data_IF_322412449043
#
_entry.id   IF_322412449043
#
_cell.length_a   1.000
_cell.length_b   1.000
_cell.length_c   1.000
_cell.angle_alpha   90.00
_cell.angle_beta   90.00
_cell.angle_gamma   90.00
#
_symmetry.space_group_name_H-M   'P 1'
#
loop_
_entity.id
_entity.type
_entity.pdbx_description
1 polymer ?
#
# COMPACT_ATOMS: atom_id res chain seq x y z
N UNK A 1 38.86 27.82 19.07
CA UNK A 1 38.45 27.25 20.51
C UNK A 1 37.15 27.90 21.10
N UNK A 2 36.55 28.86 21.21
CA UNK A 2 35.07 28.88 20.83
C UNK A 2 33.97 28.56 20.05
N UNK A 3 34.54 28.45 18.48
CA UNK A 3 33.89 27.96 17.40
C UNK A 3 33.09 26.78 17.42
N UNK A 4 34.45 25.90 18.02
CA UNK A 4 34.13 24.33 18.61
C UNK A 4 33.24 24.74 19.47
N UNK A 5 33.29 24.86 20.76
CA UNK A 5 32.35 24.53 21.77
C UNK A 5 30.61 24.39 21.44
N UNK A 6 30.61 26.10 20.59
CA UNK A 6 29.55 26.43 20.29
C UNK A 6 28.60 25.09 19.33
N UNK A 7 29.85 24.90 18.12
CA UNK A 7 29.21 23.48 17.05
C UNK A 7 28.96 22.54 17.81
N UNK A 8 29.60 22.29 18.79
CA UNK A 8 30.03 21.00 20.22
C UNK A 8 28.39 21.06 21.14
N UNK A 9 28.29 21.88 21.03
CA UNK A 9 26.60 22.29 22.06
C UNK A 9 25.60 22.03 21.09
N UNK A 10 25.76 22.95 20.12
CA UNK A 10 24.47 22.70 19.15
C UNK A 10 24.70 20.90 18.42
N UNK A 11 25.50 20.58 18.60
CA UNK A 11 25.39 19.14 17.71
C UNK A 11 24.72 18.10 19.28
N UNK A 12 25.12 18.39 20.25
CA UNK A 12 24.64 17.62 21.63
C UNK A 12 22.90 18.11 21.58
N UNK A 13 22.45 19.51 21.56
CA UNK A 13 21.11 19.80 21.55
C UNK A 13 20.25 18.83 21.02
N UNK A 14 21.26 18.85 19.32
CA UNK A 14 20.35 18.34 18.11
C UNK A 14 20.36 16.98 18.41
N UNK A 15 21.37 16.47 18.95
CA UNK A 15 21.36 14.65 19.22
C UNK A 15 20.13 14.46 20.25
N UNK A 16 20.30 15.31 20.88
CA UNK A 16 18.70 15.08 22.70
C UNK A 16 17.59 15.24 21.73
N UNK A 17 17.28 16.47 20.92
CA UNK A 17 15.71 16.38 20.09
C UNK A 17 15.68 15.45 19.19
N UNK A 18 16.93 15.05 18.42
CA UNK A 18 16.22 13.87 17.74
C UNK A 18 16.33 12.55 18.52
N UNK A 19 17.32 12.45 19.60
CA UNK A 19 16.25 11.05 20.87
C UNK A 19 14.78 11.46 21.43
N UNK A 20 14.85 12.48 21.68
CA UNK A 20 13.67 12.70 22.00
C UNK A 20 12.39 12.67 20.89
N UNK A 21 12.72 12.76 19.51
CA UNK A 21 11.63 12.82 18.61
C UNK A 21 11.23 10.97 18.80
N UNK A 22 12.82 10.55 18.24
CA UNK A 22 12.89 9.23 17.82
C UNK A 22 11.85 8.49 19.58
N UNK A 23 12.05 8.62 20.55
CA UNK A 23 11.51 7.93 21.45
C UNK A 23 9.85 8.03 21.41
N UNK A 24 9.24 9.40 21.10
CA UNK A 24 7.80 9.99 21.10
C UNK A 24 7.49 8.74 19.84
N UNK A 25 8.05 8.81 18.45
CA UNK A 25 7.91 7.92 17.55
C UNK A 25 7.75 6.29 17.69
N UNK A 26 8.72 5.79 18.48
CA UNK A 26 8.92 4.92 18.33
C UNK A 26 8.34 3.86 19.81
N UNK A 27 8.05 4.63 20.75
CA UNK A 27 7.13 4.43 21.85
C UNK A 27 5.90 3.64 21.63
N UNK A 28 5.05 4.02 20.84
CA UNK A 28 3.53 2.76 20.54
C UNK A 28 4.05 1.86 19.93
N UNK A 29 5.09 1.77 19.04
CA UNK A 29 6.16 0.59 18.26
C UNK A 29 6.02 -0.16 19.68
N UNK A 30 7.04 -0.12 20.38
CA UNK A 30 7.93 -0.74 21.98
C UNK A 30 6.52 -1.16 22.67
N UNK A 31 5.37 0.03 22.78
CA UNK A 31 4.43 -0.55 23.61
C UNK A 31 3.83 -1.72 23.22
N UNK A 32 3.32 -1.54 21.61
CA UNK A 32 2.79 -2.60 20.99
C UNK A 32 3.41 -3.98 21.08
N UNK A 33 4.73 -4.13 20.99
CA UNK A 33 5.79 -5.02 20.93
C UNK A 33 5.68 -6.11 22.22
N UNK A 34 5.86 -4.97 23.14
CA UNK A 34 6.12 -5.60 24.68
C UNK A 34 4.95 -5.93 25.37
N UNK A 35 3.55 -5.35 24.90
CA UNK A 35 2.17 -5.93 25.01
C UNK A 35 1.71 -7.29 24.55
N UNK A 36 2.63 -7.30 23.35
CA UNK A 36 2.23 -8.78 22.57
C UNK A 36 2.48 -9.89 23.15
N UNK A 37 3.98 -9.19 24.47
CA UNK A 37 4.02 -10.89 25.17
C UNK A 37 3.61 -10.46 26.38
N UNK A 38 3.27 -9.67 26.90
CA UNK A 38 2.40 -9.96 28.51
C UNK A 38 1.59 -10.39 28.88
N UNK A 39 1.89 -11.23 29.78
CA UNK A 39 0.35 -12.63 30.22
C UNK A 39 -0.49 -11.42 30.82
N UNK A 40 -1.87 -12.18 31.06
CA UNK A 40 -3.11 -11.27 31.28
C UNK A 40 -2.92 -10.64 32.51
N UNK A 41 -1.86 -11.56 33.67
CA UNK A 41 -1.72 -11.03 35.07
C UNK A 41 -0.73 -9.96 34.79
N UNK A 42 0.19 -9.43 33.90
CA UNK A 42 0.79 -8.35 33.76
C UNK A 42 0.05 -6.84 33.07
N UNK A 43 -0.84 -7.32 32.10
CA UNK A 43 -2.06 -6.39 31.32
C UNK A 43 -2.93 -5.52 32.41
N UNK A 44 -3.22 -6.51 33.40
CA UNK A 44 -4.27 -5.93 34.24
C UNK A 44 -3.40 -5.04 35.67
N UNK A 45 -2.27 -5.38 35.69
CA UNK A 45 -1.13 -4.70 36.79
C UNK A 45 -0.64 -3.36 36.69
N UNK A 46 -1.00 -2.48 37.43
CA UNK A 46 -0.59 -1.22 36.72
C UNK A 46 1.44 -0.55 37.04
N UNK A 47 1.63 -1.90 37.76
CA UNK A 47 3.25 -1.30 37.86
C UNK A 47 3.51 -2.02 36.72
N UNK A 48 3.01 -2.75 36.08
CA UNK A 48 3.95 -3.39 34.55
C UNK A 48 3.45 -2.52 33.54
N UNK A 49 4.47 -1.65 32.82
CA UNK A 49 4.27 -0.95 31.81
C UNK A 49 4.89 -1.59 30.14
N UNK A 50 6.49 -1.36 30.28
CA UNK A 50 7.06 -1.35 29.26
C UNK A 50 7.86 -3.01 29.38
N UNK A 51 7.76 -3.48 30.20
CA UNK A 51 8.43 -4.54 30.49
C UNK A 51 7.48 -5.80 31.06
N UNK A 52 7.23 -7.07 30.32
CA UNK A 52 6.88 -8.25 31.04
C UNK A 52 7.51 -8.65 32.39
N UNK A 53 6.95 -9.05 32.99
CA UNK A 53 7.46 -9.71 34.18
C UNK A 53 7.40 -11.13 33.85
N UNK A 54 6.24 -11.57 33.15
CA UNK A 54 6.59 -13.19 32.79
C UNK A 54 6.41 -13.03 31.53
N UNK A 55 7.20 -13.27 30.21
CA UNK A 55 6.62 -12.94 29.07
C UNK A 55 6.16 -14.53 28.39
N UNK A 56 5.17 -13.98 27.81
CA UNK A 56 4.09 -15.19 27.09
C UNK A 56 4.02 -15.10 25.78
N UNK A 57 4.04 -16.27 24.85
CA UNK A 57 3.30 -16.23 23.59
C UNK A 57 1.63 -16.36 23.60
N UNK A 58 1.09 -16.38 24.56
CA UNK A 58 0.00 -17.38 24.76
C UNK A 58 -1.09 -16.07 23.24
N UNK A 59 -0.69 -14.71 23.39
CA UNK A 59 -1.43 -13.84 22.70
C UNK A 59 -1.20 -14.19 21.21
N UNK A 60 0.05 -14.56 20.57
CA UNK A 60 0.50 -14.77 19.40
C UNK A 60 -0.75 -15.93 19.02
N UNK A 61 -0.68 -17.37 19.92
CA UNK A 61 -1.18 -18.23 19.32
C UNK A 61 -2.63 -18.52 19.45
N UNK A 62 -3.19 -17.34 20.29
CA UNK A 62 -4.61 -16.90 20.46
C UNK A 62 -5.00 -16.37 18.71
N UNK A 63 -4.33 -15.42 18.30
CA UNK A 63 -4.48 -14.34 17.20
C UNK A 63 -4.39 -15.80 16.01
N UNK A 64 -3.09 -16.38 16.32
CA UNK A 64 -3.43 -17.25 14.98
C UNK A 64 -4.18 -18.22 14.83
N UNK A 65 -5.27 -18.52 16.13
CA UNK A 65 -6.22 -19.49 16.42
C UNK A 65 -7.47 -18.88 15.87
N UNK A 66 -7.56 -17.60 15.71
CA UNK A 66 -8.55 -17.09 15.04
C UNK A 66 -9.19 -17.22 14.37
N UNK A 67 -10.47 -17.20 14.27
CA UNK A 67 -11.49 -17.98 13.01
C UNK A 67 -10.77 -16.92 11.78
N UNK A 68 -10.66 -17.37 10.52
CA UNK A 68 -10.27 -17.04 9.58
C UNK A 68 -9.00 -16.19 9.13
N UNK A 69 -8.18 -16.00 10.46
CA UNK A 69 -7.32 -15.00 10.38
C UNK A 69 -6.08 -15.66 9.07
N UNK A 70 -5.72 -16.61 9.09
CA UNK A 70 -4.98 -17.27 8.40
C UNK A 70 -5.52 -17.22 7.01
N UNK A 71 -6.90 -16.99 6.72
CA UNK A 71 -7.37 -16.75 5.50
C UNK A 71 -7.49 -15.35 5.15
N UNK A 72 -7.56 -14.85 5.86
CA UNK A 72 -7.81 -13.13 5.69
C UNK A 72 -6.23 -12.96 5.62
N UNK A 73 -4.87 -13.52 6.46
CA UNK A 73 -3.35 -13.13 6.09
C UNK A 73 -3.34 -13.23 4.66
N UNK A 74 -3.61 -14.66 3.98
CA UNK A 74 -3.47 -15.21 3.07
C UNK A 74 -4.06 -14.33 1.38
N UNK A 75 -5.52 -14.17 2.04
CA UNK A 75 -6.35 -13.13 0.58
C UNK A 75 -5.67 -11.96 0.33
N UNK A 76 -5.49 -10.90 1.88
CA UNK A 76 -4.79 -9.55 1.75
C UNK A 76 -3.08 -9.68 0.76
N UNK A 77 -2.70 -10.98 1.03
CA UNK A 77 -1.32 -11.01 0.49
C UNK A 77 -1.38 -10.94 -0.90
N UNK A 78 -2.26 -11.66 -1.34
CA UNK A 78 -2.89 -12.36 -2.86
C UNK A 78 -2.90 -10.46 -3.24
N UNK A 79 -4.91 -10.55 -2.71
CA UNK A 79 -4.43 -9.22 -3.57
C UNK A 79 -3.93 -8.05 -3.79
N UNK A 80 -3.12 -8.01 -2.28
CA UNK A 80 -1.64 -6.78 -2.51
C UNK A 80 -0.91 -6.72 -3.71
N UNK A 81 -0.45 -8.59 -3.74
CA UNK A 81 0.35 -8.73 -4.69
C UNK A 81 -0.25 -8.58 -6.00
N UNK A 82 -1.66 -8.83 -6.88
CA UNK A 82 -2.09 -8.63 -7.68
C UNK A 82 -2.38 -7.51 -8.27
N UNK A 83 -2.46 -6.17 -6.90
CA UNK A 83 -2.85 -5.02 -7.49
C UNK A 83 -1.31 -4.43 -7.54
N UNK A 84 -1.33 -4.80 -6.84
CA UNK A 84 0.65 -3.93 -6.73
C UNK A 84 0.98 -4.86 -8.32
N UNK A 85 1.53 -5.44 -8.78
CA UNK A 85 1.91 -6.29 -10.16
C UNK A 85 0.76 -5.21 -10.78
N UNK A 86 -0.10 -5.19 -11.24
CA UNK A 86 -1.17 -4.64 -11.91
C UNK A 86 -1.26 -2.99 -12.39
N UNK A 87 -1.27 -2.47 -11.00
CA UNK A 87 -0.86 -1.15 -11.09
C UNK A 87 0.57 -1.06 -11.45
N UNK A 88 1.54 -1.87 -10.79
CA UNK A 88 2.95 -1.34 -11.77
C UNK A 88 3.07 -0.95 -13.29
N UNK A 89 2.40 -2.55 -13.74
CA UNK A 89 2.43 -2.34 -14.96
C UNK A 89 1.48 -1.57 -15.81
N UNK A 90 0.32 -1.44 -15.38
CA UNK A 90 -0.90 -0.21 -16.18
C UNK A 90 -0.29 1.11 -15.98
N UNK A 91 0.37 1.70 -14.81
CA UNK A 91 0.71 2.82 -14.92
C UNK A 91 2.22 3.00 -15.36
N UNK A 92 3.23 1.86 -15.58
CA UNK A 92 4.33 1.89 -16.72
C UNK A 92 3.90 2.14 -17.69
N UNK A 93 2.94 1.50 -18.43
CA UNK A 93 2.05 1.70 -19.58
C UNK A 93 1.58 3.20 -20.21
N UNK A 94 1.04 3.37 -19.24
CA UNK A 94 0.02 4.83 -19.44
C UNK A 94 1.18 6.20 -18.97
N UNK A 95 2.09 5.55 -18.07
CA UNK A 95 2.84 6.80 -17.80
C UNK A 95 3.98 7.06 -18.87
N UNK A 96 4.32 5.67 -19.83
CA UNK A 96 5.02 6.00 -20.97
C UNK A 96 4.65 6.78 -22.05
N UNK A 97 2.76 6.26 -22.26
CA UNK A 97 2.02 6.79 -23.42
C UNK A 97 2.02 8.57 -23.23
N UNK A 98 1.86 8.73 -22.03
CA UNK A 98 1.81 10.39 -22.19
C UNK A 98 3.50 10.83 -21.68
N UNK A 99 4.13 10.40 -21.27
CA UNK A 99 5.55 10.97 -21.72
C UNK A 99 5.77 11.33 -22.97
N UNK A 100 5.75 10.32 -23.54
CA UNK A 100 6.66 10.35 -25.62
C UNK A 100 5.81 10.41 -26.64
N UNK A 101 4.53 10.45 -25.91
CA UNK A 101 3.64 10.57 -27.42
C UNK A 101 2.98 11.61 -27.52
N UNK A 102 2.53 12.29 -28.58
CA UNK A 102 1.86 13.52 -28.69
C UNK A 102 0.65 12.82 -29.56
N UNK A 103 -0.61 13.34 -28.86
CA UNK A 103 -1.76 12.83 -29.24
C UNK A 103 -2.91 14.07 -28.69
N UNK A 104 -3.97 13.87 -29.74
CA UNK A 104 -5.34 14.71 -28.95
C UNK A 104 -5.70 14.32 -28.09
N UNK A 105 -6.16 15.72 -26.83
CA UNK A 105 -6.58 15.14 -25.64
C UNK A 105 -5.44 14.31 -24.62
N UNK A 106 -4.40 14.93 -25.02
CA UNK A 106 -3.24 14.40 -23.81
C UNK A 106 -3.40 15.33 -22.69
N UNK A 107 -3.90 16.78 -22.77
CA UNK A 107 -3.67 17.38 -21.78
C UNK A 107 -5.07 17.12 -20.83
N UNK A 108 -6.04 16.80 -21.34
CA UNK A 108 -6.96 16.02 -21.06
C UNK A 108 -7.01 15.29 -20.20
N UNK A 109 -6.48 13.97 -20.61
CA UNK A 109 -6.62 12.54 -20.02
C UNK A 109 -5.04 13.09 -18.81
N UNK A 110 -4.26 14.13 -18.75
CA UNK A 110 -3.12 14.77 -17.39
C UNK A 110 -4.63 15.09 -16.28
N UNK A 111 -4.86 16.22 -16.61
CA UNK A 111 -6.31 16.67 -16.10
C UNK A 111 -7.17 15.21 -15.28
N UNK A 112 -7.86 14.21 -16.51
CA UNK A 112 -8.83 13.36 -15.88
C UNK A 112 -7.36 12.47 -14.79
N UNK A 113 -6.54 12.03 -15.06
CA UNK A 113 -5.23 11.44 -13.73
C UNK A 113 -4.56 12.00 -12.57
N UNK A 114 -5.26 13.59 -12.46
CA UNK A 114 -5.03 14.38 -11.44
C UNK A 114 -6.13 14.55 -10.83
N UNK A 115 -7.52 14.33 -11.39
CA UNK A 115 -8.68 14.55 -10.80
C UNK A 115 -8.98 13.15 -10.03
N UNK A 116 -8.53 12.32 -10.62
CA UNK A 116 -8.43 10.68 -9.43
C UNK A 116 -8.12 10.82 -8.42
N UNK A 117 -7.06 12.20 -8.14
CA UNK A 117 -6.38 12.05 -6.39
C UNK A 117 -7.21 13.00 -5.91
N UNK A 118 -8.11 13.98 -6.27
CA UNK A 118 -9.26 14.94 -5.76
C UNK A 118 -10.05 14.25 -5.37
N UNK A 119 -10.91 13.83 -5.86
CA UNK A 119 -11.61 13.21 -5.85
C UNK A 119 -12.05 12.53 -4.52
N UNK A 120 -12.27 12.31 -3.53
CA UNK A 120 -12.54 11.93 -2.41
C UNK A 120 -13.27 10.31 -2.84
N UNK A 121 -13.01 9.19 -1.83
CA UNK A 121 -12.95 7.85 -2.52
C UNK A 121 -14.40 7.48 -2.29
N UNK A 122 -14.90 8.11 -0.61
CA UNK A 122 -15.76 8.01 -0.18
C UNK A 122 -17.53 8.32 -0.80
N UNK A 123 -16.97 9.63 -1.99
CA UNK A 123 -18.13 10.57 -2.65
C UNK A 123 -18.98 8.58 -3.74
N UNK A 124 -17.86 7.80 -4.02
CA UNK A 124 -17.86 7.11 -5.00
C UNK A 124 -18.04 5.64 -4.65
N UNK A 125 -18.15 5.63 -3.44
CA UNK A 125 -18.36 4.04 -2.72
C UNK A 125 -19.86 3.55 -2.92
N UNK A 126 -21.05 4.62 -3.38
CA UNK A 126 -21.92 3.72 -3.60
C UNK A 126 -21.59 2.96 -5.06
N UNK A 127 -21.30 4.10 -6.26
CA UNK A 127 -21.63 3.92 -7.78
C UNK A 127 -20.62 3.04 -7.97
N UNK A 128 -19.35 2.83 -7.35
CA UNK A 128 -18.55 1.61 -7.45
C UNK A 128 -18.81 0.02 -6.72
N UNK A 129 -19.88 0.72 -5.60
CA UNK A 129 -20.37 -1.03 -5.40
C UNK A 129 -21.41 -1.40 -6.19
N UNK A 130 -21.97 -0.49 -7.40
CA UNK A 130 -23.50 -1.02 -7.92
C UNK A 130 -22.62 -1.54 -9.00
N UNK A 131 -21.43 -0.82 -9.38
CA UNK A 131 -21.18 -1.22 -10.87
C UNK A 131 -20.38 -2.52 -11.02
N UNK A 132 -19.85 -2.70 -9.64
CA UNK A 132 -19.13 -4.59 -9.50
C UNK A 132 -20.53 -5.65 -9.08
N UNK A 133 -21.49 -5.09 -8.81
CA UNK A 133 -22.82 -5.72 -8.03
C UNK A 133 -23.12 -6.45 -9.45
N UNK A 134 -23.65 -5.12 -10.21
CA UNK A 134 -23.94 -5.74 -11.49
C UNK A 134 -23.79 -4.84 -12.71
N UNK A 135 -22.37 -5.76 -12.55
CA UNK A 135 -21.05 -5.51 -13.59
C UNK A 135 -21.61 -5.92 -15.16
N UNK A 136 -22.06 -5.05 -15.80
CA UNK A 136 -22.05 -5.42 -17.02
C UNK A 136 -21.68 -4.50 -18.47
N UNK A 137 -20.53 -4.75 -19.28
CA UNK A 137 -19.63 -4.16 -20.87
C UNK A 137 -21.04 -3.62 -21.58
N UNK A 138 -21.49 -2.36 -21.58
CA UNK A 138 -22.49 -1.83 -21.93
C UNK A 138 -23.37 -2.84 -22.77
N UNK A 139 -24.41 -3.19 -21.72
CA UNK A 139 -25.40 -4.14 -21.79
C UNK A 139 -25.23 -5.75 -22.31
N UNK A 140 -23.39 -5.81 -22.68
CA UNK A 140 -23.20 -6.59 -23.55
C UNK A 140 -23.05 -8.30 -22.96
N UNK A 141 -23.00 -8.41 -21.35
CA UNK A 141 -22.91 -9.51 -20.51
C UNK A 141 -24.27 -9.93 -20.67
N UNK A 142 -25.40 -9.13 -20.28
CA UNK A 142 -26.53 -9.04 -20.36
C UNK A 142 -27.30 -9.78 -21.49
N UNK A 143 -26.80 -9.11 -22.59
CA UNK A 143 -27.47 -9.77 -23.54
C UNK A 143 -26.72 -11.13 -24.07
N UNK A 144 -25.51 -11.96 -23.47
CA UNK A 144 -25.16 -13.07 -23.78
C UNK A 144 -25.45 -13.78 -22.84
N UNK A 145 -25.14 -13.71 -21.08
CA UNK A 145 -26.04 -14.50 -20.35
C UNK A 145 -27.32 -14.52 -19.22
N UNK A 146 -27.92 -13.27 -20.17
CA UNK A 146 -29.59 -12.87 -19.87
C UNK A 146 -29.54 -11.51 -18.49
N UNK A 147 -28.13 -12.02 -17.10
CA UNK A 147 -28.50 -11.37 -16.23
C UNK A 147 -26.80 -10.41 -16.28
N UNK A 148 -26.81 -9.07 -15.63
CA UNK A 148 -25.19 -8.62 -15.28
C UNK A 148 -24.42 -9.92 -14.37
N UNK A 149 -23.40 -9.69 -14.55
CA UNK A 149 -22.48 -10.57 -13.64
C UNK A 149 -22.34 -9.55 -11.82
N UNK A 150 -22.30 -10.58 -10.98
CA UNK A 150 -21.54 -10.13 -9.97
C UNK A 150 -20.75 -10.74 -9.56
N UNK A 151 -19.96 -9.53 -9.37
CA UNK A 151 -18.25 -9.48 -9.70
C UNK A 151 -17.81 -8.89 -7.35
N UNK A 152 -19.00 -8.75 -6.87
CA UNK A 152 -18.51 -8.64 -5.76
C UNK A 152 -17.75 -9.68 -4.95
N UNK A 153 -17.30 -9.42 -3.63
CA UNK A 153 -16.99 -10.31 -3.50
C UNK A 153 -15.88 -11.82 -4.02
N UNK A 154 -15.24 -11.09 -4.85
CA UNK A 154 -13.98 -11.48 -5.65
C UNK A 154 -12.86 -10.61 -5.74
N UNK A 155 -12.08 -11.26 -6.24
CA UNK A 155 -10.77 -10.31 -6.77
C UNK A 155 -10.84 -9.54 -7.99
N UNK A 156 -11.86 -9.72 -8.88
CA UNK A 156 -11.91 -9.28 -10.06
C UNK A 156 -12.06 -8.01 -10.06
N UNK A 157 -12.50 -7.12 -9.24
CA UNK A 157 -13.12 -5.54 -8.95
C UNK A 157 -11.82 -5.14 -8.75
N UNK A 158 -10.64 -5.47 -8.29
CA UNK A 158 -9.04 -5.31 -7.92
C UNK A 158 -8.60 -5.66 -9.16
N UNK A 159 -8.59 -6.41 -9.93
CA UNK A 159 -8.03 -6.61 -11.15
C UNK A 159 -8.51 -5.86 -12.38
N UNK A 160 -9.65 -5.40 -12.43
CA UNK A 160 -10.21 -4.61 -13.37
C UNK A 160 -9.35 -3.24 -12.98
N UNK A 161 -9.56 -2.77 -11.73
CA UNK A 161 -8.98 -1.39 -11.63
C UNK A 161 -7.97 -0.92 -11.59
N UNK A 162 -6.97 -1.92 -11.23
CA UNK A 162 -5.58 -1.75 -10.89
C UNK A 162 -5.15 -1.96 -12.89
N UNK A 163 -5.51 -3.23 -13.64
CA UNK A 163 -5.24 -3.10 -14.79
C UNK A 163 -5.60 -1.81 -15.94
N UNK A 164 -6.43 -1.20 -15.21
CA UNK A 164 -7.56 -0.18 -15.75
C UNK A 164 -6.81 1.40 -15.60
N UNK A 165 -5.62 1.39 -14.77
CA UNK A 165 -5.55 2.73 -14.03
C UNK A 165 -6.85 3.60 -12.90
N UNK A 166 -7.70 2.61 -13.07
CA UNK A 166 -8.65 3.01 -11.98
C UNK A 166 -8.51 2.67 -10.68
N UNK A 167 -7.67 2.58 -10.40
CA UNK A 167 -7.41 1.57 -8.67
C UNK A 167 -6.79 2.64 -7.90
N UNK A 168 -6.65 2.08 -6.54
CA UNK A 168 -6.13 3.17 -5.17
C UNK A 168 -5.20 4.01 -5.71
N UNK A 169 -5.45 5.50 -5.97
CA UNK A 169 -4.27 6.22 -6.37
C UNK A 169 -3.27 5.85 -7.27
N UNK A 170 -4.13 5.21 -8.02
CA UNK A 170 -3.55 4.66 -9.56
C UNK A 170 -3.00 5.81 -9.85
N UNK A 171 -3.90 7.76 -9.79
CA UNK A 171 -3.04 8.64 -10.54
C UNK A 171 -1.67 9.00 -10.17
N UNK A 172 -1.28 8.94 -8.86
CA UNK A 172 -0.46 9.11 -8.32
C UNK A 172 1.34 7.82 -9.06
N UNK A 173 0.76 6.66 -9.28
CA UNK A 173 1.52 5.63 -10.05
C UNK A 173 2.14 6.26 -11.17
N UNK A 174 0.70 6.46 -12.29
CA UNK A 174 0.98 7.49 -13.64
C UNK A 174 1.84 8.49 -13.33
N UNK A 175 1.80 9.64 -12.63
CA UNK A 175 2.49 10.62 -12.68
C UNK A 175 4.16 10.37 -12.39
N UNK A 176 3.75 9.50 -11.19
CA UNK A 176 5.80 9.29 -10.92
C UNK A 176 6.24 8.06 -11.92
N UNK A 177 5.46 7.09 -12.73
CA UNK A 177 6.17 6.86 -13.96
C UNK A 177 6.43 7.73 -15.15
N UNK A 178 5.57 8.55 -15.22
CA UNK A 178 5.59 10.03 -16.21
C UNK A 178 6.99 10.40 -15.91
N UNK A 179 7.00 11.21 -15.15
CA UNK A 179 7.77 11.92 -14.36
C UNK A 179 9.34 11.21 -14.53
N UNK A 180 9.95 9.99 -14.25
CA UNK A 180 10.82 8.61 -14.45
C UNK A 180 10.92 9.10 -15.89
N UNK A 181 9.93 9.09 -17.09
CA UNK A 181 10.23 8.66 -17.80
C UNK A 181 10.73 9.73 -19.33
N UNK A 182 10.31 10.96 -18.60
CA UNK A 182 10.60 12.45 -19.36
C UNK A 182 12.20 12.55 -18.81
N UNK A 183 12.64 11.82 -17.99
CA UNK A 183 14.18 12.14 -17.13
C UNK A 183 15.08 11.28 -18.14
N UNK A 184 14.28 10.10 -18.67
CA UNK A 184 15.00 9.35 -19.98
C UNK A 184 15.62 9.85 -21.26
N UNK A 185 16.88 10.37 -21.60
CA UNK A 185 17.28 10.62 -22.74
C UNK A 185 15.94 10.71 -24.18
N UNK A 186 16.14 11.39 -24.72
CA UNK A 186 14.85 11.00 -26.01
C UNK A 186 16.00 10.11 -26.88
N UNK A 187 17.09 10.56 -27.23
CA UNK A 187 17.88 9.99 -28.15
C UNK A 187 18.00 8.08 -28.25
N UNK A 188 17.87 7.81 -26.83
CA UNK A 188 17.73 6.27 -27.04
C UNK A 188 16.34 5.98 -27.44
N UNK A 189 15.64 6.30 -27.34
CA UNK A 189 14.29 5.98 -28.37
C UNK A 189 14.35 5.60 -29.80
N UNK A 190 14.85 7.17 -29.86
CA UNK A 190 15.17 7.25 -31.37
C UNK A 190 16.40 6.86 -32.05
N UNK A 191 17.29 6.35 -31.60
CA UNK A 191 18.23 5.39 -31.80
C UNK A 191 17.38 3.41 -32.02
N UNK A 192 16.86 3.32 -31.15
CA UNK A 192 16.23 2.22 -31.21
C UNK A 192 14.98 2.01 -32.34
N UNK A 193 14.72 3.16 -32.91
CA UNK A 193 13.71 3.46 -33.70
C UNK A 193 14.34 3.34 -35.62
N UNK A 194 15.68 3.93 -35.34
CA UNK A 194 17.01 4.36 -36.59
C UNK A 194 16.88 3.00 -36.79
N UNK A 195 17.57 1.95 -35.55
CA UNK A 195 17.84 0.63 -35.22
C UNK A 195 16.81 -0.55 -35.83
N UNK A 196 15.63 0.18 -36.52
CA UNK A 196 14.23 -0.68 -36.69
C UNK A 196 13.28 -1.26 -36.09
N UNK A 197 13.57 -0.53 -34.75
CA UNK A 197 12.84 -1.72 -33.65
C UNK A 197 11.32 -0.71 -33.51
N UNK A 198 10.32 -1.78 -33.59
CA UNK A 198 9.16 -1.00 -33.50
C UNK A 198 8.81 -0.56 -31.65
N UNK A 199 7.57 0.31 -31.99
CA UNK A 199 7.06 1.11 -30.88
C UNK A 199 7.30 -0.26 -29.45
N UNK A 200 6.27 -1.28 -29.13
CA UNK A 200 6.11 -1.86 -28.21
C UNK A 200 7.90 -2.76 -27.96
N UNK A 201 8.51 -3.14 -29.20
CA UNK A 201 9.88 -3.45 -29.02
C UNK A 201 10.70 -2.26 -27.72
N UNK A 202 10.80 -1.61 -28.26
CA UNK A 202 11.23 -0.25 -27.59
C UNK A 202 11.19 -0.03 -26.27
N UNK A 203 9.61 0.02 -25.90
CA UNK A 203 8.87 0.25 -24.80
C UNK A 203 9.39 -1.03 -23.77
N UNK A 204 9.27 -2.04 -24.47
CA UNK A 204 9.38 -3.86 -23.27
C UNK A 204 11.01 -4.15 -23.37
N UNK A 205 11.63 -3.70 -24.22
CA UNK A 205 13.28 -4.06 -24.40
C UNK A 205 14.47 -2.94 -24.00
N UNK A 206 13.74 -1.61 -24.13
CA UNK A 206 14.97 -0.47 -24.23
C UNK A 206 14.37 0.54 -22.73
N UNK A 207 13.39 0.94 -22.74
CA UNK A 207 12.87 2.14 -22.06
C UNK A 207 12.57 1.52 -20.58
N UNK A 208 11.53 0.23 -20.41
CA UNK A 208 10.95 -0.73 -19.32
C UNK A 208 11.92 -0.90 -18.79
N UNK A 209 13.01 -1.89 -19.14
CA UNK A 209 14.14 -2.31 -17.91
C UNK A 209 15.31 -1.21 -17.44
N UNK A 210 15.16 -0.08 -18.04
CA UNK A 210 15.64 1.55 -17.60
C UNK A 210 14.61 1.86 -16.14
N UNK A 211 13.65 2.05 -16.47
CA UNK A 211 12.86 2.01 -15.17
C UNK A 211 12.49 1.21 -14.51
N UNK A 212 13.24 0.60 -14.04
CA UNK A 212 13.22 -0.83 -13.38
C UNK A 212 12.86 -0.32 -11.38
N UNK A 213 13.86 0.63 -11.38
CA UNK A 213 13.85 1.28 -10.26
C UNK A 213 12.63 1.90 -9.73
N UNK A 214 12.07 2.48 -10.42
CA UNK A 214 11.03 3.37 -10.27
C UNK A 214 9.77 2.57 -10.37
N UNK A 215 9.57 1.51 -11.63
CA UNK A 215 8.67 0.32 -11.48
C UNK A 215 8.74 -0.30 -9.57
N UNK A 216 9.67 -1.03 -9.04
CA UNK A 216 9.70 -0.94 -7.67
C UNK A 216 9.37 -0.15 -7.12
N UNK A 217 9.19 0.87 -6.79
CA UNK A 217 8.88 2.31 -6.24
C UNK A 217 7.50 2.00 -6.34
N UNK A 218 6.90 2.26 -7.39
CA UNK A 218 5.62 2.10 -7.81
C UNK A 218 4.85 0.93 -7.02
N UNK A 219 5.29 -0.65 -6.94
CA UNK A 219 4.86 -1.75 -6.78
C UNK A 219 4.97 -1.99 -5.18
N UNK A 220 6.17 -1.30 -4.54
CA UNK A 220 6.11 -0.84 -3.14
C UNK A 220 4.98 -0.04 -2.20
N UNK A 221 4.54 0.99 -3.03
CA UNK A 221 3.64 1.62 -2.72
C UNK A 221 2.22 1.42 -3.23
N UNK A 222 2.22 0.69 -4.20
CA UNK A 222 0.71 0.38 -4.61
C UNK A 222 0.69 -1.44 -3.61
N UNK A 223 1.55 -1.95 -3.37
CA UNK A 223 1.48 -3.37 -2.63
C UNK A 223 1.02 -2.76 -1.19
N UNK A 224 1.72 -1.57 -0.30
CA UNK A 224 1.25 -0.88 1.15
C UNK A 224 0.19 -0.60 1.25
N UNK A 225 -0.48 -0.11 0.47
CA UNK A 225 -1.41 0.59 0.09
C UNK A 225 -2.90 -0.20 0.46
N UNK A 226 -2.58 -1.07 -0.95
CA UNK A 226 -3.41 -2.12 -0.96
C UNK A 226 -3.54 -3.32 0.15
N UNK A 227 -2.20 -3.58 1.13
CA UNK A 227 -2.04 -3.48 2.07
C UNK A 227 -2.53 -3.45 3.45
N UNK A 228 -2.94 -2.06 3.45
CA UNK A 228 -3.86 -1.35 4.47
C UNK A 228 -4.60 -0.54 4.31
N UNK A 229 -5.88 -1.59 2.91
CA UNK A 229 -6.58 -0.78 2.18
C UNK A 229 -7.32 -1.40 3.37
N UNK A 230 -8.76 -0.51 3.58
CA UNK A 230 -10.48 -1.16 4.23
C UNK A 230 -11.45 -0.54 3.47
N UNK A 231 -11.22 0.78 3.02
CA UNK A 231 -12.54 1.03 1.97
C UNK A 231 -12.59 0.28 0.79
N UNK A 232 -11.59 -0.07 -0.10
CA UNK A 232 -12.23 -0.97 -1.41
C UNK A 232 -12.56 -1.92 -0.74
N UNK A 233 -11.82 -2.44 -0.01
CA UNK A 233 -11.76 -4.19 0.66
C UNK A 233 -13.32 -4.18 1.25
N UNK A 234 -13.36 -3.28 2.29
CA UNK A 234 -14.39 -3.65 3.08
C UNK A 234 -16.15 -2.70 1.98
N UNK A 235 -16.09 -2.60 0.88
CA UNK A 235 -16.88 -1.96 0.35
C UNK A 235 -17.30 -3.46 -1.27
N UNK A 236 -15.77 -3.97 -1.38
CA UNK A 236 -16.23 -5.11 -2.58
C UNK A 236 -15.96 -6.33 -2.24
N UNK A 237 -15.77 -6.26 -1.11
CA UNK A 237 -15.49 -7.77 -0.44
C UNK A 237 -15.71 -8.25 1.13
N UNK A 238 -16.93 -7.53 1.54
CA UNK A 238 -17.64 -7.34 2.89
C UNK A 238 -17.96 -8.76 3.32
N UNK A 239 -18.06 -9.77 2.43
CA UNK A 239 -18.31 -11.13 2.85
C UNK A 239 -16.88 -11.96 3.11
N UNK A 240 -15.78 -11.80 2.36
CA UNK A 240 -14.49 -12.21 2.58
C UNK A 240 -13.69 -11.64 3.33
N UNK A 241 -12.96 -13.26 4.00
CA UNK A 241 -12.06 -12.74 5.33
C UNK A 241 -11.02 -11.89 4.74
N UNK A 242 -10.97 -10.76 5.25
CA UNK A 242 -10.26 -9.87 4.58
C UNK A 242 -9.11 -9.40 6.00
N UNK A 243 -7.89 -9.30 5.97
CA UNK A 243 -7.15 -9.31 7.53
C UNK A 243 -7.55 -7.53 8.15
N UNK A 244 -7.76 -7.00 7.57
CA UNK A 244 -7.56 -5.44 7.97
C UNK A 244 -9.16 -5.39 9.07
N UNK A 245 -10.50 -6.21 7.65
CA UNK A 245 -11.59 -6.34 8.72
C UNK A 245 -11.12 -7.55 9.82
N UNK A 246 -10.55 -8.58 10.26
CA UNK A 246 -10.83 -9.24 10.91
C UNK A 246 -9.87 -8.26 12.12
N UNK A 247 -9.19 -7.88 11.97
CA UNK A 247 -8.34 -7.01 13.16
C UNK A 247 -9.23 -5.59 13.43
N UNK A 248 -9.83 -5.44 12.63
CA UNK A 248 -11.10 -4.21 13.46
C UNK A 248 -12.04 -4.85 14.24
N UNK A 249 -12.77 -6.02 13.89
CA UNK A 249 -13.51 -6.70 14.44
C UNK A 249 -12.63 -7.17 16.15
N UNK A 250 -11.57 -7.54 15.86
CA UNK A 250 -11.33 -7.93 17.35
C UNK A 250 -11.00 -6.78 18.05
N UNK A 251 -10.92 -5.77 17.36
CA UNK A 251 -11.00 -4.47 18.33
C UNK A 251 -12.42 -3.61 18.74
N UNK A 252 -13.32 -4.28 18.08
CA UNK A 252 -14.73 -3.65 18.22
C UNK A 252 -15.55 -4.77 18.92
N UNK A 253 -15.13 -5.81 18.77
CA UNK A 253 -16.71 -6.73 19.40
C UNK A 253 -16.31 -6.14 20.94
N UNK A 254 -15.75 -5.45 21.85
CA UNK A 254 -15.41 -4.85 22.77
C UNK A 254 -16.30 -3.54 23.75
N UNK A 255 -17.12 -3.08 22.62
CA UNK A 255 -17.36 -1.72 22.88
C UNK A 255 -18.61 -1.71 24.18
N UNK A 256 -18.90 -3.31 24.39
CA UNK A 256 -20.17 -3.75 25.40
C UNK A 256 -19.87 -3.57 26.97
N UNK A 257 -18.55 -2.67 27.32
CA UNK A 257 -18.18 -2.42 28.53
C UNK A 257 -17.67 -3.40 29.72
N UNK A 258 -17.16 -5.07 29.27
CA UNK A 258 -16.31 -5.82 29.91
C UNK A 258 -15.47 -5.83 30.44
N UNK A 259 -14.72 -6.19 30.91
CA UNK A 259 -13.46 -6.41 31.96
C UNK A 259 -12.35 -6.78 31.30
N UNK A 260 -13.08 -7.12 29.73
CA UNK A 260 -11.81 -8.16 29.09
C UNK A 260 -11.27 -7.14 27.82
N UNK A 261 -12.01 -5.71 28.37
CA UNK A 261 -11.62 -4.95 26.81
C UNK A 261 -10.12 -4.71 27.04
N UNK A 262 -9.03 -5.08 27.47
CA UNK A 262 -8.05 -4.46 27.53
C UNK A 262 -7.42 -5.78 26.98
N UNK A 263 -7.91 -7.18 27.02
CA UNK A 263 -7.12 -8.40 26.42
C UNK A 263 -7.57 -8.44 25.15
N UNK A 264 -8.65 -8.06 24.51
CA UNK A 264 -9.09 -7.85 23.68
C UNK A 264 -8.17 -6.55 22.24
N UNK A 265 -7.80 -5.77 22.97
CA UNK A 265 -7.28 -4.64 22.53
C UNK A 265 -5.55 -5.49 22.61
N UNK A 266 -4.95 -6.20 23.14
CA UNK A 266 -4.06 -6.78 23.20
C UNK A 266 -3.95 -8.06 21.32
N UNK A 267 -4.68 -8.52 21.77
CA UNK A 267 -4.91 -9.28 20.64
C UNK A 267 -4.82 -8.40 19.77
N UNK A 268 -5.80 -7.55 19.46
CA UNK A 268 -6.07 -6.64 18.04
C UNK A 268 -4.42 -6.26 17.58
N UNK A 269 -4.06 -5.66 18.76
CA UNK A 269 -2.30 -5.23 18.64
C UNK A 269 -1.38 -6.26 18.40
N UNK A 270 -1.51 -7.27 19.02
CA UNK A 270 -0.85 -8.65 18.00
C UNK A 270 -1.03 -9.15 17.13
N UNK A 271 -2.43 -9.22 16.45
CA UNK A 271 -2.55 -9.26 15.27
C UNK A 271 -2.06 -8.53 14.30
N UNK A 272 -2.34 -6.91 14.69
CA UNK A 272 -1.69 -5.64 13.96
C UNK A 272 -0.11 -5.67 13.29
N UNK A 273 0.74 -6.44 14.79
CA UNK A 273 2.16 -6.45 14.88
C UNK A 273 2.60 -7.48 13.50
N UNK A 274 2.07 -8.89 13.66
CA UNK A 274 1.79 -9.93 12.33
C UNK A 274 1.41 -9.55 10.97
N UNK A 275 0.22 -8.22 11.12
CA UNK A 275 0.02 -7.66 10.26
C UNK A 275 1.03 -6.83 9.66
N UNK A 276 2.25 -6.44 10.25
CA UNK A 276 3.40 -5.70 9.81
C UNK A 276 4.17 -5.98 9.04
N UNK A 277 4.73 -7.70 9.07
CA UNK A 277 5.63 -8.27 8.44
C UNK A 277 6.27 -8.40 7.44
N UNK A 278 4.83 -8.73 6.35
CA UNK A 278 5.07 -8.73 5.20
C UNK A 278 5.70 -7.15 4.16
N UNK A 279 4.99 -6.07 5.05
CA UNK A 279 5.35 -4.82 4.87
C UNK A 279 6.72 -4.34 5.21
N UNK A 280 7.29 -5.00 6.16
CA UNK A 280 8.88 -4.80 6.83
C UNK A 280 9.54 -5.39 5.72
N UNK A 281 9.02 -6.61 5.44
CA UNK A 281 10.09 -7.91 4.59
C UNK A 281 9.62 -7.12 2.80
N UNK A 282 8.99 -6.52 2.47
CA UNK A 282 8.95 -6.16 1.33
C UNK A 282 10.05 -4.84 1.30
N UNK A 283 9.88 -3.93 2.39
CA UNK A 283 10.96 -2.89 2.48
C UNK A 283 12.33 -3.40 2.63
N UNK A 284 12.75 -3.75 3.48
CA UNK A 284 13.93 -4.35 3.37
C UNK A 284 14.59 -5.10 2.58
N UNK A 285 13.85 -6.00 1.52
CA UNK A 285 14.33 -6.69 0.43
C UNK A 285 14.34 -5.45 -0.79
N UNK A 286 13.51 -4.28 -0.86
CA UNK A 286 13.34 -3.06 -1.98
C UNK A 286 14.03 -2.21 -1.28
N UNK A 287 14.33 -1.64 -0.12
CA UNK A 287 14.67 -0.27 0.25
C UNK A 287 15.73 0.48 -1.00
N UNK A 288 17.07 -0.47 -1.67
CA UNK A 288 17.93 0.30 -2.01
C UNK A 288 17.42 0.57 -3.18
N UNK A 289 16.54 -0.48 -4.15
CA UNK A 289 15.99 0.17 -5.30
C UNK A 289 15.17 0.97 -4.64
N UNK A 290 14.26 1.35 -4.09
CA UNK A 290 13.27 2.59 -3.96
C UNK A 290 14.12 4.31 -3.06
N UNK A 291 15.65 3.76 -2.93
CA UNK A 291 16.12 5.00 -2.63
C UNK A 291 16.87 5.09 -3.84
N UNK A 292 17.17 4.55 -4.88
CA UNK A 292 17.97 4.71 -6.31
C UNK A 292 16.83 4.96 -7.17
N UNK A 293 15.44 4.67 -6.84
CA UNK A 293 14.37 5.32 -7.93
C UNK A 293 14.13 6.57 -7.29
N UNK A 294 13.84 7.29 -6.41
CA UNK A 294 13.59 8.60 -5.86
C UNK A 294 14.77 9.10 -6.14
N UNK A 295 15.42 9.00 -6.14
CA UNK A 295 17.19 9.71 -6.32
C UNK A 295 17.10 10.29 -8.14
N UNK A 296 16.70 9.29 -8.67
CA UNK A 296 17.17 9.00 -9.89
C UNK A 296 15.38 10.22 -10.92
N UNK A 297 14.42 9.91 -10.11
CA UNK A 297 13.31 11.00 -10.41
C UNK A 297 13.49 12.12 -10.03
N UNK A 298 14.42 13.36 -9.85
CA UNK A 298 14.87 14.43 -9.74
C UNK A 298 13.52 15.19 -8.59
N UNK A 299 13.45 13.80 -7.69
CA UNK A 299 12.54 14.50 -6.80
C UNK A 299 13.08 14.88 -5.40
N UNK A 300 14.84 14.73 -5.46
CA UNK A 300 15.38 15.06 -4.40
C UNK A 300 16.47 16.15 -4.89
N UNK A 301 16.42 17.09 -5.62
CA UNK A 301 17.27 18.15 -6.16
C UNK A 301 16.96 19.56 -5.10
#
# INVERSE_FOLDING_TARGET
>A
FKKNIEQGFVKLVLFILLLGFAYVILYPFLFKITAAFMSREDLFDPLVNLIPRSPVLDNFKTVLKTENFGKGFFNMALYALVVGILSTMSSALVGYGLARYRFPGRKLVMVLVVLTMIVPTQTIRLSLFSTFRYFDVFGLLELITGEPMQLTNTIWPFVILSATCLGFRAGIYVILMRQYYISIPKELTEAAFVDGAGPFYTFFKVILPMAKSMMIVVFALSFSWQWTDVFYTGTLNGSEPMLQNIIMTMSGVTLGGNSDYYYYLVQANTAALLAIIPLLVIYILLQRRIIQGIESSGLVG
#
